data_IF_547943071816
#
_entry.id   IF_547943071816
#
_cell.length_a   1.000
_cell.length_b   1.000
_cell.length_c   1.000
_cell.angle_alpha   90.00
_cell.angle_beta   90.00
_cell.angle_gamma   90.00
#
_symmetry.space_group_name_H-M   'P 1'
#
loop_
_entity.id
_entity.type
_entity.pdbx_description
1 polymer ?
#
# COMPACT_ATOMS: atom_id res chain seq x y z
N UNK A 1 29.42 -2.39 -10.07
CA UNK A 1 29.43 -2.06 -11.27
C UNK A 1 28.20 -2.42 -11.87
N UNK A 2 27.16 -2.25 -11.56
CA UNK A 2 26.12 -2.48 -12.28
C UNK A 2 24.20 -1.97 -12.38
N UNK A 3 25.05 -0.42 -13.40
CA UNK A 3 24.51 0.44 -13.44
C UNK A 3 23.97 0.70 -15.23
N UNK A 4 23.40 -0.28 -15.95
CA UNK A 4 23.57 -0.80 -17.10
C UNK A 4 22.22 -1.11 -17.45
N UNK A 5 21.09 -1.83 -17.09
CA UNK A 5 20.23 -2.44 -16.94
C UNK A 5 18.77 -1.80 -16.63
N UNK A 6 18.54 -0.78 -16.49
CA UNK A 6 17.39 -0.28 -16.04
C UNK A 6 16.87 0.60 -17.12
N UNK A 7 16.45 0.40 -18.17
CA UNK A 7 16.19 0.83 -19.30
C UNK A 7 15.37 0.20 -20.42
N UNK A 8 14.97 -0.97 -20.33
CA UNK A 8 13.68 -1.89 -21.69
C UNK A 8 13.58 -3.09 -21.26
N UNK A 9 13.22 -3.04 -19.83
CA UNK A 9 12.05 -4.20 -19.37
C UNK A 9 10.64 -3.88 -19.90
N UNK A 10 10.65 -5.04 -20.50
CA UNK A 10 9.10 -5.05 -21.55
C UNK A 10 8.13 -5.71 -19.84
N UNK A 11 7.20 -5.63 -19.86
CA UNK A 11 5.89 -6.16 -19.04
C UNK A 11 6.21 -7.44 -18.53
N UNK A 12 6.53 -8.33 -20.08
CA UNK A 12 6.76 -9.44 -19.77
C UNK A 12 7.89 -10.31 -19.14
N UNK A 13 8.72 -10.02 -19.23
CA UNK A 13 9.70 -9.77 -18.62
C UNK A 13 9.84 -9.86 -16.94
N UNK A 14 9.09 -9.05 -16.59
CA UNK A 14 9.01 -9.09 -14.83
C UNK A 14 7.90 -10.01 -14.71
N UNK A 15 6.72 -10.44 -15.48
CA UNK A 15 6.36 -11.50 -15.07
C UNK A 15 6.53 -12.78 -14.85
N UNK A 16 7.31 -12.93 -15.36
CA UNK A 16 8.16 -14.04 -15.63
C UNK A 16 9.58 -14.18 -14.46
N UNK A 17 9.73 -13.35 -14.24
CA UNK A 17 10.99 -12.64 -12.63
C UNK A 17 9.93 -13.01 -11.39
N UNK A 18 8.65 -12.68 -11.69
CA UNK A 18 7.58 -12.93 -10.15
C UNK A 18 7.64 -14.18 -9.80
N UNK A 19 7.60 -14.93 -10.85
CA UNK A 19 7.13 -16.64 -11.01
C UNK A 19 8.63 -16.96 -10.54
N UNK A 20 9.52 -16.94 -10.72
CA UNK A 20 11.18 -17.03 -10.44
C UNK A 20 11.56 -17.09 -8.61
N UNK A 21 11.60 -18.56 -8.38
CA UNK A 21 12.55 -18.16 -6.93
C UNK A 21 13.91 -18.12 -6.91
N UNK A 22 13.91 -16.72 -6.27
CA UNK A 22 15.11 -16.05 -5.60
C UNK A 22 15.97 -15.93 -7.33
N UNK A 23 16.63 -15.20 -7.08
CA UNK A 23 17.88 -14.39 -7.88
C UNK A 23 19.26 -15.16 -8.05
N UNK A 24 18.86 -16.53 -8.40
CA UNK A 24 19.95 -17.44 -8.64
C UNK A 24 20.49 -18.12 -7.33
N UNK A 25 19.81 -18.78 -6.43
CA UNK A 25 20.26 -19.50 -5.39
C UNK A 25 19.31 -20.41 -5.51
N UNK A 26 19.46 -21.33 -5.97
CA UNK A 26 18.65 -22.57 -6.17
C UNK A 26 19.18 -24.04 -5.09
N UNK A 27 20.57 -23.39 -3.96
CA UNK A 27 21.25 -24.23 -3.53
C UNK A 27 20.74 -24.94 -1.97
N UNK A 28 19.99 -23.49 -1.84
CA UNK A 28 19.52 -24.07 -0.36
C UNK A 28 18.17 -22.80 0.30
N UNK A 29 17.20 -23.67 -0.41
CA UNK A 29 15.84 -23.15 -0.45
C UNK A 29 15.30 -24.05 0.71
N UNK A 30 14.74 -23.28 1.78
CA UNK A 30 14.11 -24.39 2.78
C UNK A 30 12.43 -24.23 2.44
N UNK A 31 12.00 -25.40 3.01
CA UNK A 31 10.40 -25.47 2.32
C UNK A 31 9.89 -24.71 2.79
N UNK A 32 9.92 -23.82 3.94
CA UNK A 32 9.75 -22.34 4.63
C UNK A 32 9.65 -21.16 3.39
N UNK A 33 10.82 -21.30 2.53
CA UNK A 33 11.03 -20.40 1.46
C UNK A 33 9.94 -20.49 0.43
N UNK A 34 9.80 -21.65 -0.01
CA UNK A 34 9.00 -22.05 -1.04
C UNK A 34 7.38 -21.95 -0.76
N UNK A 35 7.05 -21.91 0.65
CA UNK A 35 5.55 -21.57 1.34
C UNK A 35 5.37 -19.98 1.04
N UNK A 36 6.57 -19.64 1.73
CA UNK A 36 6.68 -17.69 1.24
C UNK A 36 6.12 -17.40 0.20
N UNK A 37 6.98 -18.25 -1.07
CA UNK A 37 6.73 -17.78 -2.47
C UNK A 37 5.13 -17.67 -3.06
N UNK A 38 4.60 -19.30 -2.89
CA UNK A 38 3.64 -19.24 -3.11
C UNK A 38 2.29 -18.47 -2.45
N UNK A 39 2.72 -17.99 -1.34
CA UNK A 39 1.80 -17.04 -0.61
C UNK A 39 2.05 -15.67 -1.48
N UNK A 40 3.16 -14.93 -1.35
CA UNK A 40 3.68 -13.89 -2.05
C UNK A 40 3.28 -14.01 -3.32
N UNK A 41 3.21 -14.57 -4.17
CA UNK A 41 3.22 -14.64 -5.65
C UNK A 41 2.12 -14.16 -5.76
N UNK A 42 0.71 -14.44 -5.20
CA UNK A 42 -0.36 -13.49 -5.43
C UNK A 42 -0.45 -11.85 -5.57
N UNK A 43 0.24 -11.73 -4.21
CA UNK A 43 0.37 -10.31 -4.41
C UNK A 43 1.55 -9.61 -4.62
N UNK A 44 2.89 -10.74 -5.44
CA UNK A 44 3.88 -9.78 -6.99
C UNK A 44 2.92 -9.80 -7.51
N UNK A 45 2.25 -10.75 -8.11
CA UNK A 45 1.31 -10.68 -9.49
C UNK A 45 0.25 -8.91 -9.67
N UNK A 46 -0.16 -9.25 -8.14
CA UNK A 46 -1.28 -7.36 -8.16
C UNK A 46 -0.29 -6.45 -8.07
N UNK A 47 0.68 -6.42 -7.58
CA UNK A 47 1.70 -5.31 -8.18
C UNK A 47 2.68 -5.41 -9.04
N UNK A 48 2.40 -6.81 -10.12
CA UNK A 48 3.37 -6.64 -11.74
C UNK A 48 2.15 -6.03 -12.37
N UNK A 49 0.98 -5.66 -12.04
CA UNK A 49 0.03 -4.69 -12.95
C UNK A 49 0.38 -3.33 -13.32
N UNK A 50 1.42 -2.89 -11.98
CA UNK A 50 1.73 -1.43 -11.85
C UNK A 50 2.32 -1.39 -12.99
N UNK A 51 2.51 -0.50 -13.90
CA UNK A 51 3.02 -0.11 -15.55
C UNK A 51 4.20 0.10 -15.13
N UNK A 52 5.73 0.15 -15.54
CA UNK A 52 6.66 0.43 -15.69
C UNK A 52 6.99 2.24 -16.37
N UNK A 53 8.21 2.50 -15.40
CA UNK A 53 8.29 3.68 -15.22
C UNK A 53 9.18 4.14 -16.51
N UNK A 54 9.56 3.82 -17.46
CA UNK A 54 10.44 3.94 -18.25
C UNK A 54 9.06 4.55 -19.77
N UNK A 55 8.01 4.41 -19.14
CA UNK A 55 7.02 5.36 -19.91
C UNK A 55 6.44 6.43 -18.75
N UNK A 56 6.79 7.54 -19.51
CA UNK A 56 6.26 9.11 -18.96
C UNK A 56 6.50 9.06 -17.53
N UNK A 57 8.17 9.22 -17.03
CA UNK A 57 8.42 9.77 -16.12
C UNK A 57 8.61 9.22 -14.65
N UNK A 58 7.74 7.72 -14.51
CA UNK A 58 7.22 7.31 -13.40
C UNK A 58 5.88 8.27 -12.56
N UNK A 59 4.89 8.89 -13.39
CA UNK A 59 3.99 9.95 -12.60
C UNK A 59 2.49 8.85 -13.06
N UNK A 60 2.52 8.46 -14.35
CA UNK A 60 2.00 7.63 -14.53
C UNK A 60 1.94 6.27 -13.20
N UNK A 61 2.86 5.65 -13.01
CA UNK A 61 3.37 5.05 -12.06
C UNK A 61 2.31 5.03 -10.69
N UNK A 62 2.64 6.23 -10.28
CA UNK A 62 1.95 6.80 -9.10
C UNK A 62 0.46 6.79 -9.22
N UNK A 63 0.22 7.17 -10.19
CA UNK A 63 -1.53 7.28 -10.15
C UNK A 63 -1.92 6.13 -10.37
N UNK A 64 -1.71 5.11 -10.93
CA UNK A 64 -1.95 3.63 -11.09
C UNK A 64 -1.62 3.08 -9.53
N UNK A 65 -0.88 3.33 -9.02
CA UNK A 65 -0.75 2.20 -7.59
C UNK A 65 -1.83 3.77 -6.59
N UNK A 66 -2.16 4.70 -6.43
CA UNK A 66 -2.94 5.46 -6.00
C UNK A 66 -4.02 4.58 -6.25
N UNK A 67 -4.61 4.32 -7.38
CA UNK A 67 -5.84 3.66 -8.06
C UNK A 67 -6.37 2.75 -7.32
N UNK A 68 -4.85 1.98 -7.29
CA UNK A 68 -4.83 -0.05 -6.77
C UNK A 68 -5.06 0.13 -5.83
N UNK A 69 -4.45 1.28 -5.13
CA UNK A 69 -4.62 1.34 -3.52
C UNK A 69 -6.29 1.69 -3.32
N UNK A 70 -6.79 2.47 -3.77
CA UNK A 70 -7.96 2.96 -3.19
C UNK A 70 -8.96 1.55 -3.47
N UNK A 71 -8.60 1.11 -4.49
CA UNK A 71 -9.57 0.06 -5.06
C UNK A 71 -9.69 -1.16 -3.88
N UNK A 72 -8.32 -1.78 -3.84
CA UNK A 72 -7.88 -2.56 -2.33
C UNK A 72 -8.41 -2.22 -1.37
N UNK A 73 -8.67 -0.61 -0.96
CA UNK A 73 -8.83 0.00 0.26
C UNK A 73 -10.55 -0.35 0.69
N UNK A 74 -11.15 0.11 -0.57
CA UNK A 74 -12.60 0.04 -0.94
C UNK A 74 -13.37 -1.15 -0.65
N UNK A 75 -12.39 -2.30 -0.88
CA UNK A 75 -12.59 -3.93 -0.83
C UNK A 75 -12.87 -4.42 0.28
N UNK A 76 -11.95 -3.50 1.13
CA UNK A 76 -11.52 -4.45 2.16
C UNK A 76 -12.23 -3.68 3.12
N UNK A 77 -12.68 -2.11 3.49
CA UNK A 77 -13.86 -1.67 3.74
C UNK A 77 -14.96 -2.24 3.88
N UNK A 78 -15.61 -3.06 2.77
CA UNK A 78 -16.90 -4.07 2.27
C UNK A 78 -16.79 -4.93 3.43
N UNK A 79 -15.66 -5.71 3.09
CA UNK A 79 -15.46 -6.99 3.95
C UNK A 79 -15.43 -6.59 5.70
N UNK A 80 -15.38 -5.60 5.58
CA UNK A 80 -14.58 -5.18 7.42
C UNK A 80 -15.86 -4.74 7.66
N UNK A 81 -17.06 -4.26 7.49
CA UNK A 81 -18.29 -3.68 7.95
C UNK A 81 -19.07 -5.24 7.92
N UNK A 82 -19.30 -6.40 6.97
CA UNK A 82 -19.54 -7.35 7.11
C UNK A 82 -18.66 -8.11 8.31
N UNK A 83 -17.58 -8.06 8.34
CA UNK A 83 -16.97 -9.07 9.61
C UNK A 83 -17.27 -8.17 10.89
N UNK A 84 -17.65 -6.27 11.10
CA UNK A 84 -18.63 -6.30 11.95
C UNK A 84 -19.53 -6.41 12.79
N UNK A 85 -20.25 -7.04 11.61
CA UNK A 85 -21.66 -7.26 11.68
C UNK A 85 -21.69 -8.84 12.62
N UNK A 86 -20.75 -9.79 11.76
CA UNK A 86 -20.21 -11.31 12.59
C UNK A 86 -20.11 -11.32 14.21
N UNK A 87 -19.21 -10.05 14.05
CA UNK A 87 -18.92 -9.52 15.53
C UNK A 87 -19.38 -8.96 16.58
N UNK A 88 -20.69 -8.65 15.93
CA UNK A 88 -21.61 -7.78 16.97
C UNK A 88 -21.12 -6.40 17.66
N UNK A 89 -20.41 -6.01 17.01
CA UNK A 89 -19.73 -4.85 17.22
C UNK A 89 -20.35 -3.65 16.47
N UNK A 90 -20.81 -2.30 17.16
CA UNK A 90 -21.05 -1.80 16.42
C UNK A 90 -20.35 -1.02 15.11
N UNK A 91 -21.21 -1.14 14.05
CA UNK A 91 -20.56 -0.57 12.73
C UNK A 91 -19.40 1.04 12.87
N UNK A 92 -19.63 2.06 13.71
CA UNK A 92 -18.78 2.97 13.87
C UNK A 92 -17.64 2.33 14.96
N UNK A 93 -17.80 1.69 15.69
CA UNK A 93 -16.13 1.14 16.54
C UNK A 93 -15.38 0.54 15.09
N UNK A 94 -16.30 -0.79 14.59
CA UNK A 94 -15.53 -1.41 13.35
C UNK A 94 -14.78 -0.75 12.38
N UNK A 95 -15.66 0.44 12.11
CA UNK A 95 -14.40 1.46 11.16
C UNK A 95 -13.78 2.18 11.42
N UNK A 96 -13.37 2.65 12.61
CA UNK A 96 -12.75 3.43 13.26
C UNK A 96 -11.36 2.64 13.39
N UNK A 97 -11.53 1.42 13.99
CA UNK A 97 -10.48 0.32 14.91
C UNK A 97 -10.18 0.12 13.51
N UNK A 98 -10.66 -0.39 12.27
CA UNK A 98 -10.00 -0.90 11.30
C UNK A 98 -9.08 -0.08 10.14
N UNK A 99 -10.06 1.08 10.12
CA UNK A 99 -9.04 2.39 9.22
C UNK A 99 -8.00 2.70 10.30
N UNK A 100 -7.85 3.01 11.84
CA UNK A 100 -6.44 3.36 12.26
C UNK A 100 -5.85 1.73 12.37
N UNK A 101 -6.12 0.59 12.57
CA UNK A 101 -5.15 -0.24 12.17
C UNK A 101 -4.23 -0.72 10.47
N UNK A 102 -5.61 -0.65 9.68
CA UNK A 102 -5.42 -0.07 8.30
C UNK A 102 -4.30 0.39 7.89
N UNK A 103 -4.25 1.74 8.69
CA UNK A 103 -3.44 2.78 8.21
C UNK A 103 -1.88 2.37 8.82
N UNK A 104 -1.90 1.95 10.62
CA UNK A 104 -0.85 2.73 11.39
C UNK A 104 0.26 0.94 11.12
N UNK A 105 -0.52 -0.14 10.52
CA UNK A 105 -0.22 -1.37 10.76
C UNK A 105 1.63 -1.21 9.18
N UNK A 106 0.86 -0.94 8.30
CA UNK A 106 1.47 -0.53 7.26
C UNK A 106 3.17 0.44 7.41
N UNK A 107 2.07 1.46 7.98
CA UNK A 107 3.34 2.44 8.11
C UNK A 107 3.93 2.14 9.21
N UNK A 108 3.91 1.72 10.39
CA UNK A 108 5.08 0.69 11.41
C UNK A 108 6.11 -0.44 10.58
N UNK A 109 5.27 -0.60 9.69
CA UNK A 109 6.27 -1.91 8.53
C UNK A 109 7.29 -0.97 8.20
N UNK A 110 6.98 0.24 6.69
CA UNK A 110 7.52 0.95 6.72
C UNK A 110 8.61 1.60 6.63
N UNK A 111 7.98 2.30 8.27
CA UNK A 111 9.18 3.19 9.39
C UNK A 111 10.51 1.54 9.75
N UNK A 112 10.12 0.42 9.89
CA UNK A 112 10.63 -0.53 10.85
C UNK A 112 11.61 -0.60 9.18
N UNK A 113 11.06 -0.83 8.57
CA UNK A 113 12.46 -1.28 7.24
C UNK A 113 12.94 -0.42 7.01
N UNK A 114 12.90 1.14 6.80
CA UNK A 114 13.67 2.43 6.95
C UNK A 114 14.50 2.12 7.92
N UNK A 115 14.34 1.77 9.18
CA UNK A 115 14.72 1.94 10.34
C UNK A 115 16.09 0.89 10.18
N UNK A 116 15.96 -0.13 9.88
CA UNK A 116 16.91 -1.46 9.59
C UNK A 116 17.43 -1.31 8.46
N UNK A 117 17.21 -0.44 7.27
CA UNK A 117 18.04 -0.21 5.80
C UNK A 117 19.27 0.35 6.04
N UNK A 118 18.45 2.08 6.30
CA UNK A 118 19.25 3.20 6.63
C UNK A 118 20.87 2.96 7.88
N UNK A 119 21.37 3.60 7.85
CA UNK A 119 22.46 4.22 8.31
C UNK A 119 21.98 5.20 9.90
N UNK A 120 21.18 6.09 9.04
CA UNK A 120 20.37 7.00 10.20
C UNK A 120 18.73 6.69 10.19
N UNK A 121 18.63 7.49 11.73
CA UNK A 121 16.96 7.39 11.83
C UNK A 121 16.10 8.45 11.13
N UNK A 122 16.86 9.19 10.49
CA UNK A 122 15.88 10.16 10.02
C UNK A 122 14.54 9.43 8.90
N UNK A 123 14.83 8.91 7.90
CA UNK A 123 14.10 8.11 7.21
C UNK A 123 12.41 7.27 7.67
N UNK A 124 12.86 6.90 9.08
CA UNK A 124 11.99 6.27 10.02
C UNK A 124 11.33 7.62 10.11
N UNK A 125 11.62 8.78 10.98
CA UNK A 125 11.07 9.51 11.64
C UNK A 125 10.75 10.39 10.94
N UNK A 126 10.71 10.75 9.49
CA UNK A 126 10.16 11.35 8.49
C UNK A 126 9.07 10.40 7.90
N UNK A 127 8.85 8.82 7.85
CA UNK A 127 8.21 8.62 7.34
C UNK A 127 6.86 8.60 8.36
N UNK A 128 7.04 8.10 9.97
CA UNK A 128 6.05 8.20 10.91
C UNK A 128 5.54 9.80 11.46
N UNK A 129 6.37 10.98 11.03
CA UNK A 129 5.68 12.47 11.29
C UNK A 129 5.14 12.45 9.87
N UNK A 130 5.31 12.10 8.98
CA UNK A 130 4.64 12.45 7.52
C UNK A 130 3.57 11.56 7.41
N UNK A 131 3.37 10.25 7.77
CA UNK A 131 2.13 10.09 7.75
C UNK A 131 1.22 10.12 8.73
N UNK A 132 1.44 10.25 10.04
CA UNK A 132 0.66 11.06 10.61
C UNK A 132 -0.14 12.08 10.57
N UNK A 133 1.11 13.27 10.00
CA UNK A 133 0.47 14.74 9.86
C UNK A 133 -0.61 14.73 8.51
N UNK A 134 -0.55 13.30 7.68
CA UNK A 134 -1.70 13.27 6.80
C UNK A 134 -2.71 12.56 7.01
N UNK A 135 -2.87 11.65 7.81
CA UNK A 135 -3.79 10.89 8.47
C UNK A 135 -4.89 11.94 9.06
N UNK A 136 -4.57 13.19 10.40
CA UNK A 136 -4.70 13.70 10.69
C UNK A 136 -5.25 15.15 9.74
N UNK A 137 -4.50 15.85 8.67
CA UNK A 137 -4.96 16.78 8.06
C UNK A 137 -6.10 16.90 6.66
N UNK A 138 -5.60 15.27 5.81
CA UNK A 138 -6.63 14.61 4.93
C UNK A 138 -7.34 13.89 5.19
N UNK A 139 -6.85 12.91 6.37
CA UNK A 139 -7.97 12.03 6.95
C UNK A 139 -9.20 12.39 7.24
N UNK A 140 -9.00 13.55 8.46
CA UNK A 140 -9.95 13.85 8.85
C UNK A 140 -10.57 15.67 8.76
N UNK A 141 -9.71 16.25 8.28
CA UNK A 141 -10.06 17.53 7.60
C UNK A 141 -10.32 17.78 6.41
N UNK A 142 -10.41 16.49 5.40
CA UNK A 142 -11.12 16.90 3.75
C UNK A 142 -12.11 16.58 3.92
N UNK A 143 -12.92 15.22 4.60
CA UNK A 143 -14.37 14.91 4.75
C UNK A 143 -14.69 16.15 5.58
N UNK A 144 -14.07 16.71 6.65
CA UNK A 144 -14.86 17.77 7.16
C UNK A 144 -15.19 18.92 6.36
N UNK A 145 -14.18 19.78 5.45
CA UNK A 145 -14.06 20.49 4.12
C UNK A 145 -15.59 19.99 3.45
N UNK A 146 -15.25 18.93 2.76
CA UNK A 146 -16.55 18.30 2.14
C UNK A 146 -17.83 18.55 2.85
N UNK A 147 -17.75 18.11 3.86
CA UNK A 147 -19.08 18.02 4.68
C UNK A 147 -19.39 20.13 5.04
N UNK A 148 -18.82 20.24 4.95
CA UNK A 148 -19.41 22.14 5.65
C UNK A 148 -19.46 22.89 4.31
N UNK A 149 -18.86 22.56 3.29
CA UNK A 149 -19.29 23.16 1.30
C UNK A 149 -20.48 22.35 1.49
N UNK A 150 -20.49 21.07 1.84
CA UNK A 150 -22.20 20.27 1.63
C UNK A 150 -23.63 21.14 2.42
N UNK A 151 -23.14 21.34 3.22
CA UNK A 151 -23.70 21.90 4.44
C UNK A 151 -24.16 22.99 3.61
N UNK A 152 -23.19 24.21 3.55
CA UNK A 152 -23.13 25.43 3.40
C UNK A 152 -24.53 25.61 1.48
N UNK A 153 -24.18 24.99 0.77
CA UNK A 153 -24.97 24.86 -0.14
C UNK A 153 -25.87 24.45 -0.08
N UNK A 154 -26.32 23.52 0.44
CA UNK A 154 -27.49 22.46 1.26
C UNK A 154 -28.42 24.22 1.27
N UNK A 155 -27.80 24.43 2.61
CA UNK A 155 -28.73 25.38 3.47
C UNK A 155 -28.92 26.92 3.25
N UNK A 156 -28.08 27.02 1.42
CA UNK A 156 -29.01 28.26 0.50
C UNK A 156 -29.37 27.98 -0.23
N UNK A 157 -30.20 26.57 -0.57
CA UNK A 157 -31.18 26.57 -0.98
C UNK A 157 -32.86 26.68 -0.38
#
# INVERSE_FOLDING_TARGET
MTSGKIHNETFGSRLCDVIIVKDGDSKNANAFDWFMHVFAVVWKILFALVPPAGLLEGWLRFIIALAMIGVLTAIIGDMAVIFGCLVGLKDGVTAIVLVALGTSLPDLFVSRVAAVQSRTADNAIGNIMGSNSVNVSLGLGLPWLIGAIYHAVKVRI
#
